data_IF_065280524422
#
_entry.id   IF_065280524422
#
_cell.length_a   1.000
_cell.length_b   1.000
_cell.length_c   1.000
_cell.angle_alpha   90.00
_cell.angle_beta   90.00
_cell.angle_gamma   90.00
#
_symmetry.space_group_name_H-M   'P 1'
#
loop_
_entity.id
_entity.type
_entity.pdbx_description
1 polymer ?
#
# COMPACT_ATOMS: atom_id res chain seq x y z
N UNK A 1 -9.82 -8.35 -15.75
CA UNK A 1 -9.50 -8.99 -14.45
C UNK A 1 -9.26 -10.18 -13.87
N UNK A 2 -8.23 -10.97 -13.03
CA UNK A 2 -8.10 -11.98 -12.41
C UNK A 2 -9.24 -12.48 -12.22
N UNK A 3 -9.44 -14.23 -12.03
CA UNK A 3 -10.47 -14.30 -10.74
C UNK A 3 -9.55 -14.75 -9.56
N UNK A 4 -10.39 -14.88 -8.43
CA UNK A 4 -9.60 -15.10 -7.24
C UNK A 4 -8.91 -16.19 -7.26
N UNK A 5 -9.30 -17.34 -7.13
CA UNK A 5 -8.16 -18.76 -8.03
C UNK A 5 -6.73 -18.51 -8.11
N UNK A 6 -6.60 -17.24 -9.50
CA UNK A 6 -5.46 -17.16 -10.04
C UNK A 6 -5.30 -16.55 -8.76
N UNK A 7 -5.71 -15.52 -8.46
CA UNK A 7 -5.25 -14.09 -7.00
C UNK A 7 -4.84 -15.05 -6.47
N UNK A 8 -4.79 -15.73 -5.67
CA UNK A 8 -4.42 -17.10 -4.36
C UNK A 8 -3.70 -17.73 -4.97
N UNK A 9 -2.69 -18.17 -6.23
CA UNK A 9 -2.27 -18.89 -6.61
C UNK A 9 -0.97 -18.00 -6.38
N UNK A 10 -1.23 -17.03 -7.51
CA UNK A 10 0.23 -16.00 -7.87
C UNK A 10 0.64 -15.67 -6.22
N UNK A 11 -0.24 -14.80 -5.59
CA UNK A 11 -0.19 -14.71 -4.27
C UNK A 11 0.75 -15.51 -3.63
N UNK A 12 0.59 -16.96 -3.31
CA UNK A 12 1.30 -17.84 -2.82
C UNK A 12 2.63 -18.20 -3.56
N UNK A 13 3.12 -17.92 -5.07
CA UNK A 13 4.14 -17.87 -5.53
C UNK A 13 4.89 -17.04 -5.57
N UNK A 14 4.62 -15.91 -5.61
CA UNK A 14 4.99 -14.31 -5.49
C UNK A 14 5.43 -13.29 -3.96
N UNK A 15 4.27 -13.73 -3.03
CA UNK A 15 4.27 -13.24 -2.16
C UNK A 15 4.26 -13.97 -0.85
N UNK A 16 5.02 -15.21 -0.86
CA UNK A 16 5.16 -16.38 0.30
C UNK A 16 5.01 -15.67 1.63
N UNK A 17 5.87 -14.60 2.19
CA UNK A 17 5.32 -13.53 2.97
C UNK A 17 4.48 -13.38 3.61
N UNK A 18 3.29 -13.48 3.04
CA UNK A 18 1.94 -12.79 3.46
C UNK A 18 0.96 -13.73 3.16
N UNK A 19 0.37 -14.31 4.02
CA UNK A 19 -1.52 -15.33 3.65
C UNK A 19 -1.53 -14.95 2.13
N UNK A 20 -1.84 -15.92 1.54
CA UNK A 20 -2.46 -15.75 0.18
C UNK A 20 -3.90 -15.58 0.07
N UNK A 21 -4.50 -15.84 1.40
CA UNK A 21 -5.80 -14.53 1.64
C UNK A 21 -5.84 -13.60 1.99
N UNK A 22 -4.89 -12.88 2.92
CA UNK A 22 -4.48 -11.24 3.25
C UNK A 22 -4.25 -11.03 2.11
N UNK A 23 -3.25 -11.41 0.92
CA UNK A 23 -3.10 -10.82 -0.26
C UNK A 23 -4.23 -10.61 -0.78
N UNK A 24 -4.94 -11.66 -1.86
CA UNK A 24 -6.34 -11.16 -2.15
C UNK A 24 -7.14 -10.47 -1.50
N UNK A 25 -7.19 -10.38 -0.18
CA UNK A 25 -8.43 -9.51 0.83
C UNK A 25 -8.03 -7.95 -0.02
N UNK A 26 -7.07 -7.77 -0.04
CA UNK A 26 -5.91 -6.56 -0.26
C UNK A 26 -6.09 -5.95 -2.03
N UNK A 27 -5.86 -7.41 -2.48
CA UNK A 27 -6.22 -7.04 -4.24
C UNK A 27 -7.55 -6.51 -4.41
N UNK A 28 -8.35 -7.23 -3.88
CA UNK A 28 -10.11 -6.99 -4.21
C UNK A 28 -10.13 -5.53 -3.69
N UNK A 29 -9.61 -4.98 -2.01
CA UNK A 29 -10.11 -3.86 -1.73
C UNK A 29 -9.19 -2.49 -3.29
N UNK A 30 -7.92 -2.93 -3.30
CA UNK A 30 -7.05 -1.75 -4.33
C UNK A 30 -7.51 -2.00 -5.57
N UNK A 31 -7.86 -3.19 -6.53
CA UNK A 31 -8.05 -2.80 -7.89
C UNK A 31 -9.09 -3.73 -8.09
N UNK A 32 -9.81 -4.31 -7.37
CA UNK A 32 -10.76 -6.04 -7.57
C UNK A 32 -10.23 -6.79 -8.55
N UNK A 33 -8.53 -6.94 -8.59
CA UNK A 33 -8.13 -7.93 -9.31
C UNK A 33 -8.11 -7.36 -10.70
N UNK A 34 -7.84 -6.35 -11.01
CA UNK A 34 -7.37 -5.79 -12.24
C UNK A 34 -6.19 -5.36 -12.03
N UNK A 35 -4.95 -6.15 -13.07
CA UNK A 35 -3.85 -5.87 -12.93
C UNK A 35 -3.15 -4.57 -13.73
N UNK A 36 -4.22 -3.89 -14.38
CA UNK A 36 -4.14 -2.62 -15.39
C UNK A 36 -4.88 -1.73 -14.47
N UNK A 37 -5.03 -1.52 -13.19
CA UNK A 37 -5.77 -0.69 -12.62
C UNK A 37 -4.47 0.89 -12.39
N UNK A 38 -4.92 1.72 -12.32
CA UNK A 38 -4.14 2.83 -12.27
C UNK A 38 -5.13 3.72 -11.42
N UNK A 39 -4.95 4.10 -10.34
CA UNK A 39 -5.25 5.29 -9.06
C UNK A 39 -3.97 6.66 -9.06
N UNK A 40 -4.61 7.84 -9.32
CA UNK A 40 -4.14 8.53 -9.51
C UNK A 40 -4.64 10.09 -8.16
N UNK A 41 -3.49 10.17 -8.01
CA UNK A 41 -3.80 11.39 -6.72
C UNK A 41 -4.69 12.36 -6.97
N UNK A 42 -5.99 12.86 -6.09
CA UNK A 42 -6.79 14.20 -6.68
C UNK A 42 -7.23 13.67 -7.86
N UNK A 43 -7.44 12.45 -8.77
CA UNK A 43 -8.15 12.40 -9.88
C UNK A 43 -9.39 11.14 -9.67
N UNK A 44 -9.84 10.63 -10.61
CA UNK A 44 -10.67 9.46 -11.45
C UNK A 44 -10.49 9.18 -12.84
N UNK A 45 -10.08 8.23 -12.98
CA UNK A 45 -9.40 7.81 -14.41
C UNK A 45 -10.98 7.46 -15.14
N UNK A 46 -11.37 8.19 -16.01
CA UNK A 46 -12.87 7.67 -16.68
C UNK A 46 -12.86 6.53 -17.02
N UNK A 47 -11.91 5.75 -17.71
CA UNK A 47 -12.11 4.55 -17.95
C UNK A 47 -10.63 3.83 -17.69
N UNK A 48 -10.49 3.16 -17.13
CA UNK A 48 -9.06 1.81 -16.74
C UNK A 48 -8.37 1.15 -17.61
N UNK A 49 -7.25 1.26 -18.18
CA UNK A 49 -6.63 0.48 -19.07
C UNK A 49 -7.10 -1.31 -18.93
N UNK A 50 -7.09 -1.56 -19.91
CA UNK A 50 -7.49 -2.90 -20.50
C UNK A 50 -6.66 -3.73 -21.12
N UNK A 51 -5.48 -3.45 -21.15
CA UNK A 51 -4.23 -4.01 -21.48
C UNK A 51 -2.93 -3.72 -20.77
N UNK A 52 -1.83 -4.37 -20.71
CA UNK A 52 -0.71 -4.20 -20.24
C UNK A 52 -0.27 -2.68 -21.03
N UNK A 53 0.05 -2.62 -22.38
CA UNK A 53 0.29 -1.74 -23.21
C UNK A 53 -0.01 -0.09 -23.02
N UNK A 54 -1.91 -0.05 -22.71
CA UNK A 54 -2.45 0.51 -22.31
C UNK A 54 -2.29 1.38 -20.80
N UNK A 55 -1.98 0.21 -20.32
CA UNK A 55 -1.50 1.32 -18.84
C UNK A 55 0.02 1.62 -18.84
N UNK A 56 0.78 1.09 -19.17
CA UNK A 56 2.01 1.41 -19.42
C UNK A 56 1.90 2.86 -20.41
N UNK A 57 1.28 2.88 -21.08
CA UNK A 57 1.11 3.90 -21.82
C UNK A 57 0.71 5.28 -21.11
N UNK A 58 -0.70 4.98 -20.26
CA UNK A 58 -1.43 5.54 -19.82
C UNK A 58 -0.96 6.65 -18.51
N UNK A 59 0.24 5.47 -17.81
CA UNK A 59 1.24 5.68 -16.85
C UNK A 59 1.72 6.90 -16.99
N UNK A 60 2.49 6.49 -18.36
CA UNK A 60 3.63 7.51 -19.08
C UNK A 60 3.48 8.65 -19.11
N UNK A 61 2.22 8.78 -19.22
CA UNK A 61 1.57 9.88 -19.94
C UNK A 61 1.17 10.84 -18.80
N UNK A 62 0.17 10.32 -17.69
CA UNK A 62 0.10 10.58 -16.50
C UNK A 62 1.46 11.73 -15.55
N UNK A 63 2.23 10.43 -15.43
CA UNK A 63 3.52 10.52 -15.17
C UNK A 63 4.57 12.36 -15.55
N UNK A 64 4.67 11.98 -17.10
CA UNK A 64 4.85 13.12 -17.63
C UNK A 64 4.07 14.79 -17.39
N UNK A 65 2.38 14.17 -17.07
CA UNK A 65 2.22 15.26 -16.54
C UNK A 65 2.22 16.39 -15.47
N UNK A 66 3.28 15.29 -14.32
CA UNK A 66 3.33 15.31 -13.20
C UNK A 66 2.25 14.86 -11.98
N UNK A 67 1.53 13.97 -12.70
CA UNK A 67 0.45 13.14 -11.36
C UNK A 67 1.33 11.76 -10.79
N UNK A 68 1.02 11.94 -9.53
CA UNK A 68 1.40 10.92 -8.82
C UNK A 68 0.23 10.04 -8.77
N UNK A 69 0.47 8.65 -9.17
CA UNK A 69 0.21 7.23 -9.06
C UNK A 69 0.20 6.07 -9.22
N UNK A 70 -0.72 5.26 -8.61
CA UNK A 70 -0.15 3.94 -8.29
C UNK A 70 -0.70 2.72 -9.45
N UNK A 71 -0.54 1.89 -9.32
CA UNK A 71 -0.71 0.75 -9.71
C UNK A 71 -0.56 -0.60 -9.76
N UNK A 72 -1.25 -0.78 -10.34
CA UNK A 72 -1.32 -2.51 -10.63
C UNK A 72 -2.27 -3.37 -9.28
N UNK A 73 -2.33 -4.59 -9.34
CA UNK A 73 -3.21 -5.32 -8.21
C UNK A 73 -2.93 -4.98 -6.79
N UNK A 74 -2.12 -4.73 -6.17
CA UNK A 74 -2.21 -4.22 -4.87
C UNK A 74 -1.82 -2.35 -5.11
N UNK A 75 -1.74 -1.59 -6.29
CA UNK A 75 -2.06 -0.50 -6.28
C UNK A 75 -0.91 0.18 -5.54
N UNK A 76 0.22 -0.18 -5.61
CA UNK A 76 1.51 0.47 -5.41
C UNK A 76 1.86 1.61 -5.80
N UNK A 77 2.09 2.67 -5.23
CA UNK A 77 2.42 4.36 -5.19
C UNK A 77 3.73 4.26 -5.99
N UNK A 78 3.77 5.05 -6.82
CA UNK A 78 5.04 5.28 -7.51
C UNK A 78 5.77 5.68 -7.05
N UNK A 79 6.01 6.07 -5.90
CA UNK A 79 7.60 6.64 -5.17
C UNK A 79 8.02 5.79 -4.07
N UNK A 80 7.74 4.59 -4.52
CA UNK A 80 8.33 3.55 -3.58
C UNK A 80 8.97 2.37 -4.78
N UNK A 81 8.23 2.44 -6.20
CA UNK A 81 8.55 1.81 -7.36
C UNK A 81 10.24 1.43 -7.22
N UNK A 82 11.30 2.25 -7.38
CA UNK A 82 12.27 1.91 -7.32
C UNK A 82 12.90 1.31 -6.07
N UNK A 83 12.50 1.94 -4.79
CA UNK A 83 12.80 1.07 -4.04
C UNK A 83 12.63 -0.25 -3.81
N UNK A 84 11.65 -0.52 -4.38
CA UNK A 84 10.60 -1.55 -4.05
C UNK A 84 11.23 -2.97 -5.81
N UNK A 85 12.16 -2.39 -6.42
CA UNK A 85 12.55 -2.86 -7.14
C UNK A 85 11.28 -3.21 -8.93
N UNK A 86 10.41 -1.90 -8.75
CA UNK A 86 8.92 -1.86 -10.20
C UNK A 86 9.90 -1.02 -10.79
N UNK A 87 9.57 -0.80 -12.34
CA UNK A 87 9.19 -0.17 -13.34
C UNK A 87 8.01 0.08 -14.03
N UNK A 88 7.72 1.06 -14.48
CA UNK A 88 6.53 1.44 -15.21
C UNK A 88 6.31 0.46 -15.71
N UNK A 89 6.89 -0.57 -16.12
CA UNK A 89 6.52 -1.76 -17.26
C UNK A 89 6.31 -2.63 -16.03
N UNK A 90 6.82 -2.77 -15.23
CA UNK A 90 6.79 -4.43 -14.44
C UNK A 90 5.57 -4.03 -12.94
N UNK A 91 5.19 -2.59 -12.94
CA UNK A 91 4.18 -2.58 -11.85
C UNK A 91 3.41 -3.16 -12.30
N UNK A 92 2.67 -3.29 -13.68
CA UNK A 92 1.58 -3.65 -13.86
C UNK A 92 1.57 -5.32 -14.36
N UNK A 93 3.00 -5.80 -14.07
CA UNK A 93 2.99 -7.88 -13.85
C UNK A 93 2.46 -8.22 -12.44
N UNK A 94 1.95 -9.34 -12.78
CA UNK A 94 0.46 -9.28 -11.38
C UNK A 94 1.95 -9.64 -10.14
N UNK A 95 3.40 -10.64 -11.04
CA UNK A 95 3.84 -11.67 -10.12
C UNK A 95 5.13 -9.81 -8.79
N UNK A 96 5.49 -9.67 -9.49
CA UNK A 96 6.55 -8.24 -9.41
C UNK A 96 5.87 -6.95 -8.47
N UNK A 97 4.09 -7.16 -8.85
CA UNK A 97 3.10 -6.37 -8.37
C UNK A 97 2.73 -6.87 -7.16
N UNK A 98 2.28 -8.16 -6.92
CA UNK A 98 2.34 -8.45 -5.56
C UNK A 98 3.53 -9.03 -4.97
N UNK A 99 4.40 -9.25 -5.53
CA UNK A 99 5.89 -9.03 -4.18
C UNK A 99 6.03 -8.05 -3.52
N UNK A 100 5.74 -6.85 -4.19
CA UNK A 100 6.00 -5.59 -3.65
C UNK A 100 5.03 -5.23 -2.73
N UNK A 101 3.61 -5.82 -3.04
CA UNK A 101 2.63 -5.29 -1.86
C UNK A 101 2.73 -5.88 -0.60
N UNK A 102 3.37 -6.98 -0.74
CA UNK A 102 3.55 -8.25 0.12
C UNK A 102 4.19 -8.24 0.86
N UNK A 103 5.59 -7.43 0.61
CA UNK A 103 7.06 -6.35 1.12
C UNK A 103 6.10 -5.36 1.62
N UNK A 104 5.35 -4.43 1.06
CA UNK A 104 5.08 -3.38 1.92
C UNK A 104 4.12 -3.56 3.21
N UNK A 105 3.43 -4.58 3.07
CA UNK A 105 2.31 -4.81 4.29
C UNK A 105 2.85 -6.03 5.15
N UNK A 106 4.10 -6.37 4.89
CA UNK A 106 5.16 -7.33 6.04
C UNK A 106 5.57 -6.18 6.60
N UNK A 107 5.82 -5.25 6.21
CA UNK A 107 6.84 -4.18 6.80
C UNK A 107 6.42 -3.29 8.05
N UNK A 108 4.82 -3.06 7.09
CA UNK A 108 3.97 -2.39 8.20
C UNK A 108 3.79 -3.29 9.36
N UNK A 109 3.32 -4.97 8.95
CA UNK A 109 2.89 -5.76 10.09
C UNK A 109 4.09 -5.84 11.23
N UNK A 110 4.96 -5.55 10.66
CA UNK A 110 6.41 -5.73 11.48
C UNK A 110 6.65 -4.47 12.32
N UNK A 111 6.22 -3.41 11.66
CA UNK A 111 6.35 -1.93 12.74
C UNK A 111 5.52 -2.06 13.41
N UNK A 112 3.87 -2.66 13.80
CA UNK A 112 2.80 -2.76 14.49
C UNK A 112 3.27 -3.55 15.74
N UNK A 113 3.73 -4.45 14.98
CA UNK A 113 4.02 -5.72 16.52
C UNK A 113 4.36 -5.32 17.92
N UNK A 114 5.40 -4.41 17.73
CA UNK A 114 5.72 -3.70 19.08
C UNK A 114 5.27 -3.00 19.95
N UNK A 115 3.96 -2.28 19.01
CA UNK A 115 2.73 -1.49 20.06
C UNK A 115 1.45 -2.69 20.16
N UNK A 116 1.22 -3.42 19.36
CA UNK A 116 0.11 -4.15 19.12
C UNK A 116 -0.20 -5.70 19.69
N UNK A 117 1.23 -5.88 19.59
CA UNK A 117 1.36 -7.40 19.93
C UNK A 117 0.91 -8.16 18.67
N UNK A 118 1.47 -9.58 18.18
CA UNK A 118 1.45 -10.29 16.95
C UNK A 118 -0.21 -10.53 16.92
N UNK A 119 -1.01 -10.43 15.72
CA UNK A 119 -2.34 -10.78 15.82
C UNK A 119 -2.93 -9.62 14.58
N UNK A 120 -4.47 -9.96 14.71
CA UNK A 120 -5.85 -9.28 14.49
C UNK A 120 -5.27 -7.67 14.63
N UNK A 121 -4.63 -7.45 15.39
CA UNK A 121 -4.89 -5.65 15.88
C UNK A 121 -3.64 -5.67 14.84
N UNK A 122 -2.10 -5.84 15.11
CA UNK A 122 -1.33 -5.37 14.06
C UNK A 122 -1.48 -6.05 12.73
N UNK A 123 -2.14 -7.12 12.58
CA UNK A 123 -2.34 -7.01 10.73
C UNK A 123 -3.90 -5.65 10.55
N UNK A 124 -4.59 -4.94 11.19
CA UNK A 124 -5.33 -4.37 11.10
C UNK A 124 -4.98 -2.87 10.77
N UNK A 125 -3.84 -2.60 11.99
CA UNK A 125 -2.71 -1.37 11.47
C UNK A 125 -1.76 -1.58 10.51
N UNK A 126 -1.41 -2.67 9.92
CA UNK A 126 -0.56 -3.11 8.61
C UNK A 126 -1.47 -2.05 7.50
N UNK A 127 -2.57 -2.83 7.46
CA UNK A 127 -3.74 -2.45 6.74
C UNK A 127 -4.12 -0.65 6.59
N UNK A 128 -4.02 -0.01 7.56
CA UNK A 128 -4.02 1.14 7.62
C UNK A 128 -2.71 1.94 7.45
N UNK A 129 -1.07 1.20 8.17
CA UNK A 129 -0.11 1.67 7.43
C UNK A 129 -0.03 1.45 5.85
N UNK A 130 -0.80 0.36 5.25
CA UNK A 130 -0.48 0.04 3.42
C UNK A 130 -0.98 1.32 3.35
N UNK A 131 -2.15 1.69 3.24
CA UNK A 131 -2.90 2.86 3.04
C UNK A 131 -2.44 4.67 3.15
N UNK A 132 -1.89 4.70 4.20
CA UNK A 132 -1.16 5.76 4.56
C UNK A 132 -0.60 5.75 5.56
N UNK A 133 0.62 4.93 5.46
CA UNK A 133 1.96 4.92 6.41
C UNK A 133 1.29 5.58 7.86
N UNK A 134 0.40 5.37 8.30
CA UNK A 134 -0.20 5.44 9.44
C UNK A 134 -0.88 4.37 9.86
N UNK A 135 -0.67 3.83 11.12
CA UNK A 135 -1.31 2.91 11.85
C UNK A 135 -2.80 3.20 12.12
N UNK A 136 -3.49 4.42 12.40
CA UNK A 136 -4.36 4.75 12.70
C UNK A 136 -6.04 5.82 11.38
N UNK A 137 -4.98 5.65 10.34
CA UNK A 137 -5.88 6.58 9.45
C UNK A 137 -7.01 5.87 8.58
N UNK A 138 -6.34 4.71 8.29
CA UNK A 138 -6.98 3.80 7.64
C UNK A 138 -8.57 3.20 8.46
N UNK A 139 -8.61 3.34 9.43
CA UNK A 139 -9.90 3.27 10.63
C UNK A 139 -10.57 4.86 10.26
N UNK A 140 -10.43 5.55 9.60
CA UNK A 140 -11.26 6.64 9.82
C UNK A 140 -12.00 7.30 8.64
N UNK A 141 -13.21 6.88 8.28
CA UNK A 141 -13.82 6.94 7.17
C UNK A 141 -13.95 8.49 6.19
N UNK A 142 -13.69 8.30 5.05
CA UNK A 142 -13.56 9.47 4.33
C UNK A 142 -14.65 9.86 3.79
N UNK A 143 -16.13 9.46 3.76
CA UNK A 143 -17.38 10.26 3.72
C UNK A 143 -18.68 9.46 4.85
N UNK A 144 -19.59 10.03 4.86
CA UNK A 144 -20.49 9.22 6.03
C UNK A 144 -21.06 7.91 5.54
N UNK A 145 -20.79 7.96 3.64
CA UNK A 145 -21.71 6.73 3.20
C UNK A 145 -20.62 5.64 2.80
N UNK A 146 -19.36 5.76 2.83
CA UNK A 146 -18.69 4.70 2.49
C UNK A 146 -17.72 4.50 3.88
N UNK A 147 -17.90 3.02 4.45
CA UNK A 147 -16.81 2.46 4.97
C UNK A 147 -15.34 2.98 4.95
N UNK A 148 -14.35 2.87 6.38
CA UNK A 148 -13.39 2.79 6.31
C UNK A 148 -12.07 2.28 5.54
N UNK A 149 -11.45 2.12 5.12
CA UNK A 149 -10.33 1.35 4.38
C UNK A 149 -9.99 -0.15 5.21
N UNK A 150 -9.62 0.29 6.33
CA UNK A 150 -9.91 -1.23 6.93
C UNK A 150 -11.05 -2.00 7.03
N UNK A 151 -12.13 -1.37 6.96
CA UNK A 151 -13.58 -1.80 6.86
C UNK A 151 -13.62 -2.26 5.51
N UNK A 152 -13.50 -1.93 5.05
CA UNK A 152 -13.51 -2.67 3.43
C UNK A 152 -12.55 -3.67 3.22
N UNK A 153 -11.56 -3.88 3.97
CA UNK A 153 -10.85 -5.17 3.94
C UNK A 153 -11.07 -5.89 4.54
N UNK A 154 -12.03 -5.70 5.58
CA UNK A 154 -13.17 -6.58 6.22
C UNK A 154 -13.65 -7.33 5.62
N UNK A 155 -14.38 -6.64 5.24
CA UNK A 155 -15.72 -6.60 4.54
C UNK A 155 -15.46 -7.56 3.04
N UNK A 156 -14.10 -7.76 2.64
CA UNK A 156 -13.76 -8.20 1.61
C UNK A 156 -13.01 -9.88 1.85
N UNK A 157 -12.70 -10.04 3.35
CA UNK A 157 -12.26 -11.24 3.43
C UNK A 157 -13.76 -12.11 4.31
N UNK A 158 -14.78 -11.39 4.21
CA UNK A 158 -15.59 -12.45 4.58
C UNK A 158 -16.61 -12.73 3.08
N UNK A 159 -16.54 -11.75 2.18
CA UNK A 159 -16.45 -12.68 1.43
C UNK A 159 -16.11 -13.99 0.57
N UNK A 160 -13.99 -13.82 1.08
CA UNK A 160 -13.75 -14.99 0.67
C UNK A 160 -14.08 -16.62 1.44
N UNK A 161 -14.15 -17.24 0.44
CA UNK A 161 -14.75 -18.38 1.16
C UNK A 161 -13.74 -19.39 1.70
N UNK A 162 -13.86 -19.98 2.71
CA UNK A 162 -12.51 -21.10 3.71
C UNK A 162 -12.01 -20.35 4.46
N UNK A 163 -11.72 -18.59 4.61
CA UNK A 163 -10.78 -18.75 5.75
C UNK A 163 -11.68 -17.97 7.17
N UNK A 164 -11.23 -17.71 8.37
CA UNK A 164 -11.38 -17.57 9.11
C UNK A 164 -11.93 -16.08 8.87
N UNK A 165 -12.91 -15.19 8.93
CA UNK A 165 -13.33 -14.20 8.87
C UNK A 165 -12.00 -13.45 10.00
N UNK A 166 -11.47 -12.01 9.69
CA UNK A 166 -10.87 -11.38 10.59
C UNK A 166 -11.55 -10.59 11.25
N UNK A 167 -11.75 -11.11 12.50
CA UNK A 167 -12.85 -11.17 13.77
C UNK A 167 -12.68 -9.46 13.85
N UNK A 168 -14.13 -8.61 13.09
CA UNK A 168 -14.01 -7.30 13.79
C UNK A 168 -15.05 -7.27 14.65
N UNK A 169 -14.46 -6.57 15.89
CA UNK A 169 -15.08 -6.36 17.03
C UNK A 169 -15.37 -4.76 16.65
N UNK A 170 -16.65 -4.53 16.85
CA UNK A 170 -17.28 -3.01 16.70
C UNK A 170 -16.52 -2.21 17.80
N UNK A 171 -16.36 -2.69 19.22
CA UNK A 171 -15.57 -1.61 20.28
C UNK A 171 -14.11 -1.76 20.10
N UNK A 172 -13.33 -2.72 18.97
CA UNK A 172 -12.25 -2.34 18.81
C UNK A 172 -11.85 -1.19 17.71
N UNK A 173 -12.73 -0.27 17.63
CA UNK A 173 -13.06 0.87 16.43
C UNK A 173 -13.15 2.28 17.44
N UNK A 174 -12.19 2.61 17.34
CA UNK A 174 -12.33 4.26 18.63
C UNK A 174 -12.53 5.12 17.13
N UNK A 175 -13.88 5.49 17.24
CA UNK A 175 -14.29 6.40 16.90
C UNK A 175 -13.43 7.96 17.37
N UNK A 176 -12.34 8.14 16.01
CA UNK A 176 -11.35 9.16 15.78
C UNK A 176 -12.00 10.49 15.88
N UNK A 177 -12.44 11.57 16.94
CA UNK A 177 -13.27 12.64 16.95
C UNK A 177 -12.39 13.71 15.58
N UNK A 178 -13.14 13.84 14.26
CA UNK A 178 -12.39 14.39 13.44
C UNK A 178 -11.59 15.72 13.43
N UNK A 179 -11.79 16.81 14.74
CA UNK A 179 -11.25 17.33 15.18
C UNK A 179 -9.76 17.66 15.91
N UNK A 180 -9.55 16.23 15.96
CA UNK A 180 -8.32 15.53 16.70
C UNK A 180 -7.42 15.50 15.74
N UNK A 181 -6.60 16.56 14.97
CA UNK A 181 -5.49 15.96 14.07
C UNK A 181 -4.60 15.41 14.77
N UNK A 182 -4.17 13.59 14.86
CA UNK A 182 -3.25 13.30 15.19
C UNK A 182 -1.64 14.07 14.71
N UNK A 183 -0.97 14.78 15.70
CA UNK A 183 0.41 15.40 15.44
C UNK A 183 0.95 14.16 14.75
N UNK A 184 1.76 14.45 13.50
CA UNK A 184 2.96 13.27 13.35
C UNK A 184 4.08 13.50 14.47
N UNK A 185 3.90 11.92 15.31
CA UNK A 185 5.11 11.72 15.80
C UNK A 185 6.13 11.84 15.08
N UNK A 186 7.29 12.24 15.12
CA UNK A 186 8.89 11.86 14.41
C UNK A 186 9.12 9.88 14.85
N UNK A 187 9.22 10.16 13.25
CA UNK A 187 9.76 8.51 13.27
C UNK A 187 11.21 8.30 13.93
N UNK A 188 11.10 7.31 15.05
CA UNK A 188 12.43 7.72 15.24
C UNK A 188 13.44 6.78 14.64
N UNK A 189 14.53 7.18 14.20
CA UNK A 189 15.51 6.65 13.07
C UNK A 189 15.87 4.80 13.69
N UNK A 190 15.25 4.33 12.30
CA UNK A 190 15.62 2.90 12.75
C UNK A 190 16.88 2.68 12.23
N UNK A 191 18.17 2.21 13.50
CA UNK A 191 19.09 2.29 13.06
C UNK A 191 19.25 1.17 12.28
N UNK A 192 19.90 1.40 10.66
CA UNK A 192 20.58 0.64 9.60
C UNK A 192 21.18 -0.79 10.28
N UNK A 193 20.31 -1.70 9.26
CA UNK A 193 21.21 -2.72 9.04
C UNK A 193 22.47 -2.95 8.71
N UNK A 194 23.73 -2.24 9.63
CA UNK A 194 24.90 -2.46 9.12
C UNK A 194 25.67 -4.19 8.87
N UNK A 195 25.41 -4.40 7.74
CA UNK A 195 27.13 -5.15 7.27
C UNK A 195 26.76 -5.76 5.96
N UNK A 196 27.17 -5.52 4.97
CA UNK A 196 28.27 -5.87 4.14
C UNK A 196 29.43 -5.18 3.66
N UNK A 197 30.46 -5.90 3.90
CA UNK A 197 31.89 -5.26 3.24
C UNK A 197 31.83 -5.31 1.96
N UNK A 198 32.71 -4.16 1.85
CA UNK A 198 33.31 -3.99 0.11
C UNK A 198 33.61 -2.67 0.55
N UNK A 199 35.10 -2.20 0.39
CA UNK A 199 35.69 -1.80 -0.08
C UNK A 199 35.38 0.55 -0.29
N UNK A 200 36.51 0.97 0.06
CA UNK A 200 36.50 2.17 0.12
C UNK A 200 37.10 2.96 -1.20
N UNK A 201 36.46 4.10 -2.12
CA UNK A 201 37.16 5.14 -2.69
C UNK A 201 36.68 6.39 -2.33
N UNK A 202 37.52 7.28 -2.20
CA UNK A 202 37.36 8.89 -1.25
C UNK A 202 36.65 10.21 -2.45
N UNK A 203 36.27 10.41 -1.39
CA UNK A 203 35.59 12.09 -1.75
C UNK A 203 36.10 12.98 -3.22
N UNK A 204 35.39 13.75 -4.04
CA UNK A 204 35.58 14.94 -2.82
C UNK A 204 33.69 15.61 -2.79
N UNK A 205 34.31 16.77 -1.41
CA UNK A 205 32.88 17.39 -1.19
C UNK A 205 32.49 18.71 -1.69
N UNK A 206 31.36 18.76 -1.92
CA UNK A 206 30.90 20.15 -2.24
C UNK A 206 28.96 19.94 -1.86
N UNK A 207 29.13 20.52 -1.00
CA UNK A 207 27.46 22.09 -0.21
C UNK A 207 26.39 21.28 -0.22
N UNK A 208 25.47 21.75 0.59
CA UNK A 208 24.59 21.15 1.43
C UNK A 208 23.14 22.08 0.84
N UNK A 209 22.25 21.23 0.28
CA UNK A 209 20.56 22.44 -0.33
C UNK A 209 19.98 22.18 0.82
N UNK A 210 19.16 23.02 1.30
CA UNK A 210 18.47 23.01 2.70
C UNK A 210 16.97 22.25 2.74
N UNK A 211 16.92 21.77 3.70
CA UNK A 211 15.60 20.63 4.09
C UNK A 211 14.30 21.15 3.88
N UNK A 212 13.83 20.67 2.37
CA UNK A 212 12.16 21.12 2.23
C UNK A 212 11.32 20.00 2.81
N UNK A 213 10.48 20.18 3.49
CA UNK A 213 9.69 19.41 3.81
C UNK A 213 8.87 18.03 3.09
N UNK A 214 9.77 16.74 3.55
CA UNK A 214 9.07 15.80 2.79
C UNK A 214 8.34 15.18 3.62
N UNK A 215 7.16 15.44 3.97
CA UNK A 215 5.98 14.59 3.89
C UNK A 215 4.77 13.96 2.83
N UNK A 216 5.81 12.91 2.18
CA UNK A 216 5.36 12.18 1.46
C UNK A 216 4.05 11.35 2.39
N UNK A 217 3.00 11.79 2.06
CA UNK A 217 1.67 11.11 2.18
C UNK A 217 1.17 9.56 1.05
N UNK A 218 1.54 8.76 2.05
CA UNK A 218 1.02 7.71 0.63
C UNK A 218 -0.49 7.37 0.97
N UNK A 219 -0.88 8.49 0.72
CA UNK A 219 -2.61 8.68 0.87
C UNK A 219 -2.95 8.66 -0.95
N UNK A 220 -2.36 7.26 -1.60
CA UNK A 220 -3.59 7.42 -2.60
C UNK A 220 -4.80 7.33 -2.91
N UNK A 221 -5.59 7.51 -1.75
CA UNK A 221 -7.37 7.19 -1.32
C UNK A 221 -7.85 8.45 -0.95
N UNK A 222 -6.88 9.38 -0.16
CA UNK A 222 -7.04 10.04 0.49
C UNK A 222 -8.01 12.09 0.48
N UNK A 223 -7.76 11.57 -0.88
CA UNK A 223 -7.98 12.77 -1.49
C UNK A 223 -8.92 13.49 -2.67
N UNK A 224 -9.80 12.13 -2.57
CA UNK A 224 -11.12 12.06 -3.36
C UNK A 224 -12.27 12.83 -2.63
N UNK A 225 -12.48 14.13 -3.13
CA UNK A 225 -13.58 14.58 -2.83
C UNK A 225 -14.52 14.71 -4.10
#
# INVERSE_FOLDING_TARGET
MLVQAAILTLAQQCAPNVAPHTMDTLVQAESSGNPYAIGVVGMELVDQPKTKEEAIATAKSLMAQGAQISGGLGQVFMGNWEKLGLTVETVFEPCPNLKASGDVLSDCYNRAIPDMGEGQSALQAAFSCYYSNNFSRGFVKESPTQPSYVMRIAQNSEKIKGVPAVEFKPSDIKEVDPGNKPQPTPAKPVKALEEFHGEEKKQPESEEPKAEDDSMSWDVLGDFK
#
